data_IF_121685391101
#
_entry.id   IF_121685391101
#
_cell.length_a   1.000
_cell.length_b   1.000
_cell.length_c   1.000
_cell.angle_alpha   90.00
_cell.angle_beta   90.00
_cell.angle_gamma   90.00
#
_symmetry.space_group_name_H-M   'P 1'
#
loop_
_entity.id
_entity.type
_entity.pdbx_description
1 polymer ?
#
# COMPACT_ATOMS: atom_id res chain seq x y z
N UNK A 1 4.41 16.53 10.64
CA UNK A 1 4.37 15.65 8.93
C UNK A 1 5.16 16.35 8.35
N UNK A 2 6.00 15.53 8.22
CA UNK A 2 6.84 15.87 6.94
C UNK A 2 6.19 16.12 5.53
N UNK A 3 6.85 16.58 4.60
CA UNK A 3 5.94 17.33 3.14
C UNK A 3 6.02 15.51 2.37
N UNK A 4 7.59 14.98 2.71
CA UNK A 4 7.61 13.97 2.10
C UNK A 4 6.52 12.67 2.53
N UNK A 5 6.21 12.91 3.91
CA UNK A 5 5.41 11.72 4.29
C UNK A 5 3.80 11.91 3.63
N UNK A 6 3.44 12.79 3.87
CA UNK A 6 2.08 13.43 3.23
C UNK A 6 1.94 12.57 1.60
N UNK A 7 3.03 13.29 1.05
CA UNK A 7 3.05 13.03 -0.76
C UNK A 7 3.01 11.49 -0.64
N UNK A 8 3.72 10.41 0.24
CA UNK A 8 3.60 9.39 0.30
C UNK A 8 2.32 8.58 0.53
N UNK A 9 1.53 9.61 1.65
CA UNK A 9 0.16 8.49 1.45
C UNK A 9 -0.71 9.36 0.58
N UNK A 10 -0.22 10.55 -0.33
CA UNK A 10 -1.27 10.85 -1.49
C UNK A 10 -1.74 9.71 -2.28
N UNK A 11 -0.02 9.34 -2.99
CA UNK A 11 0.72 8.70 -3.88
C UNK A 11 -0.01 6.97 -3.46
N UNK A 12 0.24 6.92 -1.82
CA UNK A 12 -0.53 5.52 -1.53
C UNK A 12 -2.05 5.68 -2.03
N UNK A 13 -2.31 6.42 -1.54
CA UNK A 13 -4.36 6.65 -2.05
C UNK A 13 -4.61 6.73 -3.03
N UNK A 14 -3.53 7.00 -3.90
CA UNK A 14 -4.20 7.02 -5.70
C UNK A 14 -3.68 5.62 -6.10
N UNK A 15 -2.70 4.60 -5.78
CA UNK A 15 -2.40 3.70 -5.94
C UNK A 15 -3.87 2.58 -5.36
N UNK A 16 -4.10 2.94 -3.78
CA UNK A 16 -5.37 1.95 -3.37
C UNK A 16 -6.80 2.19 -4.02
N UNK A 17 -6.69 3.75 -4.60
CA UNK A 17 -7.93 4.35 -5.33
C UNK A 17 -7.72 3.39 -6.72
N UNK A 18 -6.36 3.34 -7.66
CA UNK A 18 -6.67 3.24 -8.67
C UNK A 18 -6.77 3.85 -9.72
N UNK A 19 -6.43 5.69 -9.08
CA UNK A 19 -6.97 6.85 -9.93
C UNK A 19 -5.75 7.14 -10.52
N UNK A 20 -5.47 7.26 -12.36
CA UNK A 20 -4.43 8.12 -12.76
C UNK A 20 -3.36 6.52 -13.13
N UNK A 21 -4.03 5.31 -12.71
CA UNK A 21 -3.07 4.31 -13.28
C UNK A 21 -3.11 3.68 -14.75
N UNK A 22 -2.34 4.35 -15.50
CA UNK A 22 -2.69 3.49 -16.81
C UNK A 22 -2.15 2.18 -16.74
N UNK A 23 -2.72 1.52 -17.11
CA UNK A 23 -2.83 -0.29 -17.09
C UNK A 23 -2.55 -0.50 -18.90
N UNK A 24 -0.96 -0.47 -19.24
CA UNK A 24 -0.90 -1.04 -20.68
C UNK A 24 -0.27 -2.53 -20.17
N UNK A 25 -0.68 -3.46 -19.48
CA UNK A 25 -0.93 -4.49 -19.68
C UNK A 25 -1.74 -5.53 -20.55
N UNK A 26 -1.05 -6.46 -21.60
CA UNK A 26 -1.35 -6.37 -22.93
C UNK A 26 -1.98 -8.00 -22.16
N UNK A 27 -3.43 -8.51 -22.29
CA UNK A 27 -3.73 -9.41 -22.11
C UNK A 27 -4.14 -9.23 -20.54
N UNK A 28 -3.97 -8.79 -19.57
CA UNK A 28 -4.45 -8.68 -18.36
C UNK A 28 -5.76 -7.56 -17.92
N UNK A 29 -6.56 -7.14 -18.92
CA UNK A 29 -8.03 -6.56 -18.31
C UNK A 29 -7.67 -4.92 -17.69
N UNK A 30 -7.84 -3.72 -17.79
CA UNK A 30 -7.82 -2.71 -16.91
C UNK A 30 -8.32 -3.50 -15.68
N UNK A 31 -7.51 -3.87 -14.13
CA UNK A 31 -7.77 -3.35 -13.52
C UNK A 31 -8.16 -1.92 -12.53
N UNK A 32 -9.42 -1.41 -13.06
CA UNK A 32 -9.74 -0.32 -12.27
C UNK A 32 -10.64 -0.11 -11.03
N UNK A 33 -10.87 -1.31 -10.83
CA UNK A 33 -11.50 -1.48 -9.62
C UNK A 33 -10.55 -0.82 -7.98
N UNK A 34 -10.78 -0.23 -7.03
CA UNK A 34 -10.45 -0.27 -5.96
C UNK A 34 -9.71 -1.23 -5.28
N UNK A 35 -8.49 -1.21 -4.70
CA UNK A 35 -8.05 -1.81 -3.62
C UNK A 35 -9.59 -2.72 -2.21
N UNK A 36 -9.36 -3.36 -1.23
CA UNK A 36 -10.34 -3.76 -0.38
C UNK A 36 -9.49 -3.52 1.20
N UNK A 37 -7.95 -4.49 0.47
CA UNK A 37 -7.41 -5.11 1.53
C UNK A 37 -5.21 -5.08 1.18
N UNK A 38 -5.53 -3.81 1.91
CA UNK A 38 -3.59 -4.00 1.98
C UNK A 38 -2.53 -4.12 3.07
N UNK A 39 -1.59 -4.40 3.31
CA UNK A 39 -0.76 -3.83 4.17
C UNK A 39 0.30 -2.79 3.88
N UNK A 40 0.72 -2.10 4.85
CA UNK A 40 1.33 -1.08 4.69
C UNK A 40 2.99 -1.67 5.66
N UNK A 41 3.90 -1.96 4.49
CA UNK A 41 4.90 -2.06 5.63
C UNK A 41 6.03 -0.72 5.92
N UNK A 42 6.20 -0.49 7.30
CA UNK A 42 7.17 0.81 7.48
C UNK A 42 8.31 0.60 8.32
N UNK A 43 9.20 1.36 8.40
CA UNK A 43 10.79 0.83 9.15
C UNK A 43 10.56 0.73 10.28
N UNK A 44 9.81 1.56 11.13
CA UNK A 44 9.47 1.49 12.63
C UNK A 44 8.14 1.87 12.70
N UNK A 45 8.18 1.51 14.18
CA UNK A 45 6.48 1.79 14.94
C UNK A 45 6.33 3.02 15.27
N UNK A 46 6.95 4.52 14.75
CA UNK A 46 6.91 5.77 15.11
C UNK A 46 5.69 5.77 13.38
N UNK A 47 6.57 5.38 12.63
CA UNK A 47 6.05 6.02 11.11
C UNK A 47 5.12 4.99 11.15
N UNK A 48 4.89 4.03 11.37
CA UNK A 48 3.49 3.31 11.14
C UNK A 48 2.45 3.73 11.86
N UNK A 49 2.66 4.21 12.88
CA UNK A 49 1.51 4.94 14.14
C UNK A 49 1.07 5.86 13.23
N UNK A 50 2.14 7.19 13.12
CA UNK A 50 2.30 7.96 12.32
C UNK A 50 0.98 8.25 11.02
N UNK A 51 1.42 7.07 10.05
CA UNK A 51 0.98 6.92 8.75
C UNK A 51 -0.51 6.35 9.13
N UNK A 52 -0.95 5.42 9.90
CA UNK A 52 -2.17 5.48 10.37
C UNK A 52 -3.23 6.22 10.42
N UNK A 53 -2.72 7.29 11.90
CA UNK A 53 -2.98 8.20 12.25
C UNK A 53 -3.52 9.51 11.68
N UNK A 54 -2.23 9.95 9.95
CA UNK A 54 -2.60 10.82 9.38
C UNK A 54 -2.78 11.20 8.34
N UNK A 55 -2.73 9.70 7.71
CA UNK A 55 -3.48 9.31 6.42
C UNK A 55 -4.87 10.55 5.86
N UNK A 56 -5.72 9.76 6.90
CA UNK A 56 -7.41 10.33 6.80
C UNK A 56 -6.91 11.77 6.03
N UNK A 57 -6.79 12.40 7.51
CA UNK A 57 -6.71 14.03 7.04
C UNK A 57 -6.09 14.07 6.18
N UNK A 58 -4.48 13.57 5.98
CA UNK A 58 -4.00 14.14 4.33
C UNK A 58 -4.82 14.15 3.30
N UNK A 59 -5.48 12.74 3.17
CA UNK A 59 -5.77 12.65 2.01
C UNK A 59 -7.24 13.42 1.66
N UNK A 60 -7.79 13.57 2.66
CA UNK A 60 -9.24 14.42 3.00
C UNK A 60 -8.74 16.38 2.61
N UNK A 61 -7.17 16.34 2.99
CA UNK A 61 -6.65 17.74 2.29
C UNK A 61 -6.46 17.74 1.55
N UNK A 62 -5.65 16.63 0.64
CA UNK A 62 -5.89 16.91 -0.65
C UNK A 62 -7.51 16.74 -1.77
N UNK A 63 -7.95 15.68 -1.33
CA UNK A 63 -9.26 15.79 -2.34
C UNK A 63 -9.98 16.98 -2.32
N UNK A 64 -10.01 18.04 -0.95
CA UNK A 64 -10.49 19.37 -0.72
C UNK A 64 -9.64 20.59 -1.73
N UNK A 65 -8.62 20.23 -1.75
CA UNK A 65 -7.77 21.11 -2.35
C UNK A 65 -7.43 21.23 -3.94
N UNK A 66 -7.97 20.07 -4.46
CA UNK A 66 -7.53 19.29 -6.22
C UNK A 66 -8.83 19.58 -6.19
N UNK A 67 -8.74 20.78 -7.23
CA UNK A 67 -9.84 20.67 -8.37
C UNK A 67 -9.72 19.12 -9.11
N UNK A 68 -9.67 18.32 -8.33
CA UNK A 68 -9.60 17.20 -9.26
C UNK A 68 -10.40 17.27 -10.58
N UNK A 69 -10.51 17.10 -11.29
CA UNK A 69 -11.35 16.48 -12.68
C UNK A 69 -12.05 15.44 -12.10
N UNK A 70 -13.58 15.66 -12.80
CA UNK A 70 -14.83 14.60 -12.49
C UNK A 70 -14.22 13.12 -12.63
N UNK A 71 -13.44 13.04 -13.59
CA UNK A 71 -13.05 11.85 -14.22
C UNK A 71 -12.14 10.90 -13.08
N UNK A 72 -11.16 12.44 -12.10
CA UNK A 72 -10.48 11.07 -10.96
C UNK A 72 -11.24 11.06 -9.54
N UNK A 73 -12.32 11.59 -9.84
CA UNK A 73 -13.16 11.32 -8.58
C UNK A 73 -13.12 9.77 -7.89
N UNK A 74 -12.70 9.55 -6.76
CA UNK A 74 -13.54 8.47 -5.92
C UNK A 74 -13.80 8.71 -4.95
N UNK A 75 -14.88 7.71 -4.24
CA UNK A 75 -15.31 7.57 -3.40
C UNK A 75 -14.67 6.36 -2.44
N UNK A 76 -13.46 6.15 -1.85
CA UNK A 76 -12.79 5.07 -1.79
C UNK A 76 -12.98 5.85 -0.06
N UNK A 77 -13.42 5.76 0.41
CA UNK A 77 -12.69 5.21 1.88
C UNK A 77 -11.59 4.51 2.44
N UNK A 78 -10.22 5.12 2.95
CA UNK A 78 -9.32 4.12 3.92
C UNK A 78 -9.64 4.55 5.06
N UNK A 79 -9.77 2.91 5.37
CA UNK A 79 -9.70 2.64 7.10
C UNK A 79 -8.28 2.17 7.42
N UNK A 80 -7.58 2.11 8.38
CA UNK A 80 -6.28 1.92 8.89
C UNK A 80 -6.14 1.59 10.48
N UNK A 81 -5.38 0.66 10.46
CA UNK A 81 -5.04 0.65 11.52
C UNK A 81 -3.31 0.22 11.70
N UNK A 82 -2.65 0.28 12.93
CA UNK A 82 -1.16 0.14 13.19
C UNK A 82 -1.41 -1.10 14.03
N UNK A 83 -0.28 -1.60 13.88
CA UNK A 83 -0.01 -3.11 14.07
C UNK A 83 1.78 -3.20 14.40
N UNK A 84 2.25 -3.69 15.98
CA UNK A 84 3.29 -3.72 15.69
C UNK A 84 4.18 -4.90 16.60
N UNK A 85 5.24 -4.82 17.21
CA UNK A 85 6.03 -6.58 17.95
C UNK A 85 5.59 -6.41 19.32
N UNK A 86 5.08 -4.73 19.77
CA UNK A 86 4.87 -4.98 21.25
C UNK A 86 3.29 -5.36 21.44
N UNK A 87 2.54 -5.60 20.17
CA UNK A 87 1.21 -6.13 20.64
C UNK A 87 1.20 -7.55 20.94
N UNK A 88 0.21 -8.08 21.94
CA UNK A 88 0.48 -9.45 22.21
C UNK A 88 -0.43 -10.25 21.13
N UNK A 89 -0.72 -11.40 21.00
CA UNK A 89 -1.10 -12.61 20.08
C UNK A 89 -2.63 -12.00 20.03
N UNK A 90 -2.92 -12.04 20.84
CA UNK A 90 -5.07 -11.66 21.24
C UNK A 90 -4.83 -10.29 20.44
N UNK A 91 -4.03 -8.90 20.62
CA UNK A 91 -4.59 -7.60 20.17
C UNK A 91 -4.29 -7.89 18.43
N UNK A 92 -3.02 -8.62 17.98
CA UNK A 92 -2.64 -8.87 16.73
C UNK A 92 -3.27 -9.57 15.85
N UNK A 93 -4.03 -10.81 16.69
CA UNK A 93 -5.38 -11.02 16.15
C UNK A 93 -6.34 -10.44 15.59
N UNK A 94 -6.90 -9.67 16.60
CA UNK A 94 -8.35 -8.73 16.82
C UNK A 94 -7.94 -7.88 15.11
N UNK A 95 -6.90 -7.61 14.62
CA UNK A 95 -6.26 -6.47 13.99
C UNK A 95 -6.16 -7.23 12.49
N UNK A 96 -5.94 -8.41 12.35
CA UNK A 96 -6.08 -9.66 11.53
C UNK A 96 -7.50 -9.72 11.04
N UNK A 97 -8.45 -10.12 11.87
CA UNK A 97 -9.59 -10.49 11.90
C UNK A 97 -10.27 -9.03 11.67
N UNK A 98 -10.18 -7.68 11.50
CA UNK A 98 -11.00 -6.87 11.38
C UNK A 98 -10.34 -6.94 9.72
N UNK A 99 -9.03 -6.90 9.55
CA UNK A 99 -8.59 -6.92 8.11
C UNK A 99 -9.04 -8.13 7.07
N UNK A 100 -9.81 -9.01 7.61
CA UNK A 100 -10.56 -9.72 7.07
C UNK A 100 -11.66 -9.98 6.53
N UNK A 101 -12.15 -9.51 7.50
CA UNK A 101 -13.68 -9.39 7.61
C UNK A 101 -14.54 -8.49 6.07
N UNK A 102 -15.43 -8.67 5.92
CA UNK A 102 -15.44 -8.34 4.58
C UNK A 102 -15.85 -6.75 4.49
N UNK A 103 -15.60 -5.93 3.81
CA UNK A 103 -16.15 -4.80 3.68
C UNK A 103 -17.04 -4.31 2.55
N UNK A 104 -17.68 -2.89 2.70
CA UNK A 104 -18.69 -2.22 0.88
C UNK A 104 -17.52 -2.22 0.28
N UNK A 105 -18.15 -1.36 -0.89
CA UNK A 105 -17.03 -1.90 -2.19
C UNK A 105 -16.24 -0.67 -1.92
N UNK A 106 -16.41 0.50 -1.81
CA UNK A 106 -15.72 1.86 -1.30
C UNK A 106 -15.03 1.96 -0.05
N UNK A 107 -14.76 0.67 0.51
CA UNK A 107 -14.41 0.86 1.88
C UNK A 107 -12.81 -0.09 1.38
N UNK A 108 -11.58 1.08 1.67
CA UNK A 108 -10.23 -0.23 1.43
C UNK A 108 -9.84 -0.06 2.94
N UNK A 109 -9.44 -1.29 3.48
CA UNK A 109 -8.25 -1.51 4.72
C UNK A 109 -7.65 -1.97 4.44
N UNK A 110 -6.28 -0.95 5.34
CA UNK A 110 -4.79 -1.18 5.48
C UNK A 110 -4.66 -1.17 6.98
N UNK A 111 -3.65 -2.48 6.54
CA UNK A 111 -2.90 -2.74 8.13
C UNK A 111 -1.36 -1.63 7.87
N UNK A 112 -1.21 -1.30 8.70
CA UNK A 112 0.05 -0.09 8.82
C UNK A 112 1.08 -1.36 9.66
N UNK A 113 2.11 -1.77 9.50
CA UNK A 113 2.91 -2.24 10.40
C UNK A 113 4.45 -1.77 10.57
N UNK A 114 4.83 -2.35 11.59
CA UNK A 114 6.73 -2.61 11.75
C UNK A 114 7.27 -3.10 12.22
N UNK A 115 7.55 -4.16 11.16
CA UNK A 115 8.39 -5.28 11.27
C UNK A 115 7.89 -6.99 12.18
N UNK A 116 6.25 -6.82 12.66
CA UNK A 116 5.48 -7.80 13.08
C UNK A 116 4.59 -8.58 12.21
N UNK A 117 4.38 -8.76 10.82
CA UNK A 117 3.78 -9.44 10.21
C UNK A 117 4.62 -10.20 8.79
N UNK A 118 5.78 -10.36 9.29
CA UNK A 118 6.87 -10.64 8.42
C UNK A 118 6.89 -12.73 8.28
N UNK A 119 6.28 -13.09 9.23
CA UNK A 119 6.48 -14.28 9.36
C UNK A 119 5.23 -14.91 10.07
N UNK A 120 4.93 -16.32 9.79
CA UNK A 120 4.54 -17.18 10.66
C UNK A 120 2.92 -16.66 10.73
N UNK A 121 2.57 -15.21 10.20
CA UNK A 121 1.40 -14.57 10.69
C UNK A 121 -0.07 -15.36 8.93
N UNK A 122 -0.84 -15.53 9.51
CA UNK A 122 -1.88 -15.96 8.61
C UNK A 122 -2.53 -14.71 8.32
N UNK A 123 -1.85 -13.74 7.14
CA UNK A 123 -2.77 -12.62 6.59
C UNK A 123 -3.82 -13.58 5.20
N UNK A 124 -4.81 -12.16 5.52
CA UNK A 124 -5.88 -12.83 4.46
C UNK A 124 -5.32 -12.16 3.07
N UNK A 125 -5.99 -12.97 1.35
CA UNK A 125 -6.14 -12.43 0.48
C UNK A 125 -5.77 -10.93 0.31
N UNK A 126 -4.45 -10.66 -0.03
CA UNK A 126 -4.52 -8.64 -0.12
C UNK A 126 -4.67 -8.28 -1.56
N UNK A 127 -5.61 -7.34 -2.04
CA UNK A 127 -4.89 -6.83 -3.15
C UNK A 127 -3.63 -5.68 -3.37
N UNK A 128 -3.15 -5.52 -2.54
CA UNK A 128 -1.71 -4.79 -2.54
C UNK A 128 -1.18 -4.69 -1.06
N UNK A 129 0.10 -4.79 -1.51
CA UNK A 129 1.04 -4.42 -0.55
C UNK A 129 2.00 -3.07 -0.92
N UNK A 130 2.17 -2.06 -0.12
CA UNK A 130 2.92 -0.95 0.23
C UNK A 130 3.90 -0.74 0.81
N UNK A 131 5.49 -0.70 0.34
CA UNK A 131 6.91 -0.30 1.06
C UNK A 131 6.59 0.91 1.28
N UNK A 132 5.88 2.03 2.50
CA UNK A 132 6.28 3.05 2.91
C UNK A 132 7.19 3.81 3.09
N UNK A 133 8.44 2.50 3.33
CA UNK A 133 9.71 2.68 3.52
C UNK A 133 10.65 1.59 3.00
N UNK A 134 11.68 2.28 2.34
CA UNK A 134 12.55 0.98 1.78
C UNK A 134 13.38 -0.55 3.24
N UNK A 135 13.16 -1.46 2.34
CA UNK A 135 13.35 -2.62 2.77
C UNK A 135 14.98 -3.20 1.70
N UNK A 136 15.80 -3.65 2.71
CA UNK A 136 16.72 -4.04 2.27
C UNK A 136 16.96 -5.92 2.53
N UNK A 137 16.03 -6.66 3.38
CA UNK A 137 15.85 -7.86 3.54
C UNK A 137 15.33 -8.31 2.44
N UNK A 138 16.15 -9.27 1.43
CA UNK A 138 15.21 -9.97 0.34
C UNK A 138 14.32 -10.93 0.84
N UNK A 139 14.26 -11.97 1.91
CA UNK A 139 13.43 -11.96 2.51
C UNK A 139 12.21 -11.72 2.53
N UNK A 140 12.07 -10.49 3.47
CA UNK A 140 11.14 -10.13 4.24
C UNK A 140 10.06 -9.52 2.92
N UNK A 141 11.17 -8.67 1.78
CA UNK A 141 10.28 -8.26 0.32
C UNK A 141 9.18 -9.25 -0.34
N UNK A 142 10.64 -10.38 -0.73
CA UNK A 142 9.67 -11.90 -1.33
C UNK A 142 8.28 -12.37 -0.44
N UNK A 143 8.35 -12.36 0.95
CA UNK A 143 7.69 -12.56 1.64
C UNK A 143 6.08 -12.08 1.81
N UNK A 144 6.74 -10.68 1.61
CA UNK A 144 5.61 -9.43 1.44
C UNK A 144 4.73 -9.62 0.06
N UNK A 145 5.71 -9.74 -0.91
CA UNK A 145 5.30 -9.72 -2.55
C UNK A 145 4.27 -11.11 -2.39
N UNK A 146 4.77 -11.92 -1.97
CA UNK A 146 4.12 -13.23 -1.72
C UNK A 146 2.71 -13.65 -1.20
N UNK A 147 2.47 -12.32 -0.27
CA UNK A 147 1.03 -12.05 0.63
C UNK A 147 0.15 -11.70 -0.41
N UNK A 148 0.56 -10.61 -1.43
CA UNK A 148 0.00 -9.62 -2.42
C UNK A 148 -0.41 -10.48 -3.54
N UNK A 149 0.39 -11.35 -4.13
CA UNK A 149 -0.07 -12.38 -5.45
C UNK A 149 -0.84 -13.38 -5.22
N UNK A 150 -0.86 -14.02 -3.49
CA UNK A 150 -2.21 -15.33 -3.62
C UNK A 150 -3.09 -14.39 -4.09
N UNK A 151 -3.66 -15.94 -4.92
CA UNK A 151 -4.65 -15.85 -5.80
C UNK A 151 -5.87 -16.23 -4.84
N UNK A 152 -6.80 -15.39 -5.03
CA UNK A 152 -8.15 -15.58 -4.50
C UNK A 152 -9.12 -15.85 -5.59
N UNK A 153 -10.38 -15.57 -5.15
CA UNK A 153 -11.40 -16.20 -6.64
C UNK A 153 -11.88 -14.67 -7.18
N UNK A 154 -11.81 -13.95 -6.45
CA UNK A 154 -12.59 -12.56 -6.69
C UNK A 154 -10.88 -11.59 -7.34
N UNK A 155 -9.26 -12.22 -7.49
CA UNK A 155 -8.51 -10.95 -7.45
C UNK A 155 -8.21 -11.83 -8.71
N UNK A 156 -7.72 -11.02 -9.70
CA UNK A 156 -6.67 -11.25 -10.94
C UNK A 156 -5.10 -10.67 -10.95
N UNK A 157 -4.89 -9.68 -10.20
CA UNK A 157 -3.22 -9.29 -10.28
C UNK A 157 -3.55 -8.91 -8.94
N UNK A 158 -2.27 -8.93 -7.81
CA UNK A 158 -1.60 -8.20 -6.91
C UNK A 158 -0.85 -6.79 -7.07
N UNK A 159 -1.30 -6.05 -6.24
CA UNK A 159 -0.38 -4.65 -6.46
C UNK A 159 0.89 -4.57 -5.36
N UNK A 160 1.90 -4.32 -5.97
CA UNK A 160 3.03 -3.41 -4.92
C UNK A 160 3.24 -2.19 -5.31
N UNK A 161 2.82 -1.38 -4.25
CA UNK A 161 3.11 0.02 -3.87
C UNK A 161 4.33 0.30 -3.59
N UNK A 162 4.94 1.33 -4.29
CA UNK A 162 6.42 2.14 -3.73
C UNK A 162 6.29 3.27 -4.48
N UNK A 163 6.50 4.30 -2.95
CA UNK A 163 6.26 5.39 -3.18
C UNK A 163 7.45 6.38 -3.05
N UNK A 164 7.35 6.51 -4.38
CA UNK A 164 8.68 7.31 -5.27
C UNK A 164 8.62 8.18 -5.80
N UNK A 165 8.69 9.36 -5.68
CA UNK A 165 9.16 10.80 -6.38
C UNK A 165 9.53 10.88 -7.42
N UNK A 166 9.64 11.12 -8.77
CA UNK A 166 10.24 10.91 -10.02
C UNK A 166 9.52 12.45 -10.20
N UNK A 167 10.70 12.72 -11.03
CA UNK A 167 11.01 13.88 -11.78
C UNK A 167 10.23 13.91 -13.24
N UNK A 168 9.36 13.27 -13.68
CA UNK A 168 9.05 13.10 -15.26
C UNK A 168 8.71 11.44 -15.62
N UNK A 169 8.34 10.64 -16.73
CA UNK A 169 8.10 9.16 -16.59
C UNK A 169 9.48 9.13 -17.42
N UNK A 170 10.31 9.75 -18.54
CA UNK A 170 11.21 9.22 -19.30
C UNK A 170 12.69 8.35 -18.29
N UNK A 171 12.75 8.41 -17.71
CA UNK A 171 13.46 8.12 -16.90
C UNK A 171 13.52 7.56 -15.50
N UNK A 172 12.24 6.67 -15.18
CA UNK A 172 11.39 6.25 -14.35
C UNK A 172 12.77 5.11 -13.60
N UNK A 173 12.41 4.00 -14.27
CA UNK A 173 13.84 3.20 -13.61
C UNK A 173 14.95 3.65 -13.29
N UNK A 174 15.74 4.81 -13.87
CA UNK A 174 16.70 4.86 -13.36
C UNK A 174 16.23 5.70 -12.11
N UNK A 175 15.36 6.39 -11.94
CA UNK A 175 15.10 7.52 -11.00
C UNK A 175 14.74 6.07 -9.88
N UNK A 176 13.83 5.20 -9.78
CA UNK A 176 13.54 4.20 -8.72
C UNK A 176 14.70 3.90 -8.41
N UNK A 177 15.81 3.31 -9.39
CA UNK A 177 16.97 2.47 -9.08
C UNK A 177 18.31 3.65 -8.42
N UNK A 178 18.06 4.92 -8.31
CA UNK A 178 18.88 6.04 -7.70
C UNK A 178 17.81 6.03 -6.31
N UNK A 179 16.45 5.57 -6.10
CA UNK A 179 15.95 6.01 -5.11
C UNK A 179 16.29 4.74 -3.73
N UNK A 180 16.32 5.25 -2.62
CA UNK A 180 15.97 4.51 -1.61
C UNK A 180 15.77 2.74 -1.95
N UNK A 181 14.82 3.14 -2.33
CA UNK A 181 13.81 1.26 -3.38
C UNK A 181 14.31 0.96 -3.71
N UNK A 182 15.82 0.79 -4.60
CA UNK A 182 16.36 0.12 -5.19
C UNK A 182 16.40 -1.10 -5.41
N UNK A 183 16.67 -1.60 -3.75
CA UNK A 183 16.64 -3.07 -3.51
C UNK A 183 15.32 -3.63 -3.69
N UNK A 184 14.48 -3.04 -3.26
CA UNK A 184 13.06 -3.40 -3.66
C UNK A 184 12.68 -3.51 -4.98
N UNK A 185 12.83 -2.67 -5.88
CA UNK A 185 12.70 -3.10 -7.53
C UNK A 185 13.92 -4.21 -7.78
N UNK A 186 15.14 -3.91 -7.79
CA UNK A 186 15.84 -5.11 -8.10
C UNK A 186 15.27 -6.61 -8.05
N UNK A 187 14.63 -7.10 -6.74
CA UNK A 187 14.05 -8.14 -6.26
C UNK A 187 12.25 -8.63 -6.86
N UNK A 188 12.27 -7.12 -6.90
CA UNK A 188 10.49 -7.61 -7.85
C UNK A 188 11.02 -7.64 -9.35
N UNK A 189 12.05 -7.44 -9.85
CA UNK A 189 12.30 -8.32 -11.58
C UNK A 189 13.22 -9.37 -11.63
N UNK A 190 13.34 -9.91 -10.26
CA UNK A 190 14.58 -10.83 -10.46
C UNK A 190 13.59 -12.15 -10.75
#
# INVERSE_FOLDING_TARGET
>A
LELDDATKMVGCYKALSKIGIQTNLEGIGNDTKPMKKALAFCQNIRTSELFSSSFSTVVEDYISNEMISKENKTDLKVELFHVDGTFNAEQRNEKLDWLKDETDKNICRVLTNARCLSEGVDVPALDGVAFIEPRSSQVDIVQAVGRAIRKSNEKRIGTIVIPVYVDGIENLEEEILASKFADVWKILLA
#
